data_IF_407157133572
#
_entry.id   IF_407157133572
#
_cell.length_a   1.000
_cell.length_b   1.000
_cell.length_c   1.000
_cell.angle_alpha   90.00
_cell.angle_beta   90.00
_cell.angle_gamma   90.00
#
_symmetry.space_group_name_H-M   'P 1'
#
loop_
_entity.id
_entity.type
_entity.pdbx_description
1 polymer ?
#
# COMPACT_ATOMS: atom_id res chain seq x y z
N UNK A 1 -3.96 10.98 -22.59
CA UNK A 1 -4.20 9.74 -21.41
C UNK A 1 -5.33 9.06 -20.59
N UNK A 2 -5.56 8.19 -20.95
CA UNK A 2 -6.84 7.68 -20.01
C UNK A 2 -6.88 6.70 -18.74
N UNK A 3 -7.11 7.96 -17.64
CA UNK A 3 -6.88 6.84 -15.97
C UNK A 3 -7.77 5.94 -16.12
N UNK A 4 -6.29 4.69 -15.67
CA UNK A 4 -7.23 3.80 -15.57
C UNK A 4 -8.57 3.35 -14.63
N UNK A 5 -9.53 2.24 -15.28
CA UNK A 5 -10.70 2.32 -13.94
C UNK A 5 -10.44 1.50 -12.61
N UNK A 6 -10.90 2.27 -11.99
CA UNK A 6 -10.87 1.17 -10.74
C UNK A 6 -11.98 0.46 -10.75
N UNK A 7 -11.38 -0.82 -10.70
CA UNK A 7 -11.88 -2.15 -10.61
C UNK A 7 -12.67 -1.96 -9.08
N UNK A 8 -13.77 -1.81 -8.92
CA UNK A 8 -14.56 -2.20 -7.45
C UNK A 8 -14.83 -3.58 -7.55
N UNK A 9 -14.16 -4.24 -6.42
CA UNK A 9 -14.44 -5.18 -5.73
C UNK A 9 -15.58 -5.07 -4.41
N UNK A 10 -16.57 -5.60 -5.18
CA UNK A 10 -18.19 -6.32 -4.36
C UNK A 10 -17.60 -7.16 -3.59
N UNK A 11 -17.19 -6.66 -2.45
CA UNK A 11 -17.29 -7.64 -1.36
C UNK A 11 -18.56 -7.49 -0.31
N UNK A 12 -19.00 -9.19 -0.80
CA UNK A 12 -20.73 -9.66 -0.09
C UNK A 12 -20.37 -9.79 0.94
N UNK A 13 -20.80 -9.61 2.18
CA UNK A 13 -20.90 -9.97 3.56
C UNK A 13 -19.83 -10.98 4.18
N UNK A 14 -18.70 -10.78 4.90
CA UNK A 14 -17.95 -11.09 5.97
C UNK A 14 -18.87 -11.15 7.27
N UNK A 15 -19.74 -12.57 7.33
CA UNK A 15 -20.36 -12.64 8.72
C UNK A 15 -19.44 -11.93 9.58
N UNK A 16 -20.41 -11.57 10.28
CA UNK A 16 -20.01 -11.10 12.13
C UNK A 16 -18.13 -11.20 12.22
N UNK A 17 -17.89 -10.36 11.85
CA UNK A 17 -16.30 -9.75 11.74
C UNK A 17 -16.24 -9.74 13.42
N UNK A 18 -15.30 -10.77 14.46
CA UNK A 18 -14.35 -10.38 15.70
C UNK A 18 -14.30 -9.12 15.89
N UNK A 19 -14.98 -8.19 16.42
CA UNK A 19 -14.60 -6.51 16.63
C UNK A 19 -13.00 -6.58 16.32
N UNK A 20 -12.35 -6.32 15.80
CA UNK A 20 -11.32 -6.12 15.25
C UNK A 20 -10.22 -5.72 16.55
N UNK A 21 -9.02 -5.97 17.25
CA UNK A 21 -8.68 -5.63 18.90
C UNK A 21 -8.55 -3.96 17.86
N UNK A 22 -9.60 -3.10 19.15
CA UNK A 22 -8.86 -1.96 18.96
C UNK A 22 -7.59 -1.33 19.77
N UNK A 23 -7.30 -2.45 20.39
CA UNK A 23 -5.69 -2.06 20.95
C UNK A 23 -4.80 -2.97 20.39
N UNK A 24 -4.44 -2.50 19.30
CA UNK A 24 -3.03 -3.24 18.24
C UNK A 24 -1.76 -2.40 19.58
N UNK A 25 -1.56 -3.01 20.32
CA UNK A 25 0.01 -2.94 21.22
C UNK A 25 1.28 -3.09 20.21
N UNK A 26 1.04 -2.12 18.88
CA UNK A 26 1.95 -2.22 17.83
C UNK A 26 2.65 -0.66 18.47
N UNK A 27 3.91 -0.78 18.57
CA UNK A 27 4.83 0.34 19.35
C UNK A 27 4.72 1.86 18.11
N UNK A 28 3.61 1.88 17.79
CA UNK A 28 4.06 2.99 16.45
C UNK A 28 3.33 4.12 16.86
N UNK A 29 3.63 5.32 17.44
CA UNK A 29 3.12 6.27 17.61
C UNK A 29 3.07 7.58 16.44
N UNK A 30 3.72 7.90 15.76
CA UNK A 30 3.51 8.48 14.78
C UNK A 30 4.10 8.33 13.36
N UNK A 31 4.19 8.72 12.26
CA UNK A 31 4.51 8.41 10.74
C UNK A 31 6.00 9.67 10.63
N UNK A 32 7.15 9.19 10.79
CA UNK A 32 7.79 10.37 10.57
C UNK A 32 8.36 10.83 9.25
N UNK A 33 8.26 9.76 8.24
CA UNK A 33 8.59 9.79 6.40
C UNK A 33 8.20 8.37 5.97
N UNK A 34 7.42 8.98 4.95
CA UNK A 34 7.20 7.89 3.92
C UNK A 34 8.05 8.05 2.70
N UNK A 35 8.31 6.88 2.09
CA UNK A 35 9.09 6.58 1.00
C UNK A 35 8.29 5.54 0.13
N UNK A 36 8.44 5.92 -1.32
CA UNK A 36 7.77 5.25 -2.41
C UNK A 36 8.70 4.80 -3.15
N UNK A 37 9.01 3.26 -3.28
CA UNK A 37 9.38 2.73 -4.49
C UNK A 37 8.70 2.59 -5.67
N UNK A 38 9.66 2.96 -6.58
CA UNK A 38 8.97 2.54 -8.31
C UNK A 38 9.97 1.86 -9.05
N UNK A 39 9.61 1.36 -10.14
CA UNK A 39 10.44 0.80 -11.27
C UNK A 39 11.21 2.04 -11.91
N UNK A 40 10.39 3.22 -11.83
CA UNK A 40 10.92 4.44 -12.60
C UNK A 40 10.38 5.54 -11.79
N UNK A 41 10.86 6.35 -11.14
CA UNK A 41 10.09 7.96 -11.07
C UNK A 41 10.17 9.02 -12.00
N UNK A 42 10.65 8.39 -13.30
CA UNK A 42 10.58 10.18 -14.56
C UNK A 42 8.94 10.44 -14.88
N UNK A 43 8.14 9.72 -14.66
CA UNK A 43 6.76 9.93 -14.94
C UNK A 43 5.71 9.96 -13.39
N UNK A 44 6.00 10.70 -12.56
CA UNK A 44 5.33 10.87 -11.44
C UNK A 44 3.90 11.95 -11.92
N UNK A 45 2.99 11.60 -11.29
CA UNK A 45 1.23 12.31 -11.55
C UNK A 45 1.59 13.79 -10.92
N UNK A 46 1.04 14.39 -11.62
CA UNK A 46 0.84 15.93 -11.00
C UNK A 46 0.79 15.88 -9.02
N UNK A 47 -0.16 15.20 -8.98
CA UNK A 47 -0.19 14.98 -7.65
C UNK A 47 0.59 14.38 -6.55
N UNK A 48 1.38 13.54 -7.15
CA UNK A 48 2.62 12.60 -6.80
C UNK A 48 4.11 13.69 -6.94
N UNK A 49 4.20 14.78 -7.64
CA UNK A 49 5.00 15.97 -7.86
C UNK A 49 5.02 16.81 -6.48
N UNK A 50 3.72 17.25 -6.52
CA UNK A 50 3.50 18.10 -5.35
C UNK A 50 3.95 17.79 -4.32
N UNK A 51 3.39 16.40 -3.86
CA UNK A 51 3.29 15.68 -2.31
C UNK A 51 4.84 15.58 -2.11
N UNK A 52 5.60 14.96 -3.15
CA UNK A 52 7.52 14.56 -3.26
C UNK A 52 7.75 16.44 -3.13
N UNK A 53 7.37 17.56 -3.66
CA UNK A 53 8.60 18.57 -3.90
C UNK A 53 8.46 19.56 -2.20
N UNK A 54 7.19 19.26 -1.50
CA UNK A 54 6.52 19.53 -0.18
C UNK A 54 7.40 18.89 0.59
N UNK A 55 8.07 17.76 0.68
CA UNK A 55 9.08 16.92 1.11
C UNK A 55 7.63 16.04 2.08
N UNK A 56 6.59 15.62 1.71
CA UNK A 56 6.23 14.81 2.83
C UNK A 56 6.31 13.22 1.87
N UNK A 57 6.78 12.97 0.85
CA UNK A 57 6.88 11.70 0.18
C UNK A 57 8.70 11.76 -0.43
N UNK A 58 9.35 11.14 -0.53
CA UNK A 58 10.25 10.57 -1.16
C UNK A 58 9.99 9.59 -1.94
N UNK A 59 10.34 9.63 -3.41
CA UNK A 59 10.33 8.83 -4.29
C UNK A 59 11.15 8.02 -4.52
N UNK A 60 11.61 6.97 -4.61
CA UNK A 60 13.03 6.65 -5.04
C UNK A 60 12.66 5.34 -6.20
N UNK A 61 13.48 5.21 -6.88
CA UNK A 61 13.64 4.31 -8.35
C UNK A 61 14.21 2.88 -7.02
N UNK A 62 13.71 1.63 -7.86
CA UNK A 62 14.07 0.25 -7.44
C UNK A 62 12.85 -0.75 -8.54
N UNK A 63 13.08 -1.75 -8.27
CA UNK A 63 12.79 -3.29 -8.99
C UNK A 63 11.07 -3.33 -8.25
N UNK A 64 10.90 -3.19 -7.57
CA UNK A 64 9.42 -3.39 -7.33
C UNK A 64 8.85 -2.16 -6.73
N UNK A 65 7.61 -2.07 -6.94
CA UNK A 65 6.64 -1.22 -6.00
C UNK A 65 6.70 -1.39 -4.69
N UNK A 66 7.07 -0.69 -4.09
CA UNK A 66 7.08 -0.57 -2.44
C UNK A 66 6.76 0.81 -1.62
N UNK A 67 6.20 0.59 -0.81
CA UNK A 67 5.63 1.80 0.30
C UNK A 67 6.52 1.40 1.85
N UNK A 68 7.23 2.40 2.01
CA UNK A 68 8.23 2.29 3.00
C UNK A 68 7.73 3.29 4.08
N UNK A 69 7.30 3.39 5.38
CA UNK A 69 6.55 3.85 6.49
C UNK A 69 7.56 4.35 7.78
N UNK A 70 8.40 5.28 7.74
CA UNK A 70 9.11 4.92 8.69
C UNK A 70 8.41 5.66 10.31
N UNK A 71 8.76 5.17 11.42
CA UNK A 71 7.54 5.69 12.58
C UNK A 71 8.33 5.72 13.71
N UNK A 72 7.85 6.42 14.69
CA UNK A 72 8.69 6.65 15.94
C UNK A 72 8.08 5.74 16.83
N UNK A 73 8.88 4.86 17.49
CA UNK A 73 8.76 3.39 18.21
C UNK A 73 9.87 4.10 19.59
N UNK A 74 9.09 3.26 20.58
CA UNK A 74 10.49 3.43 21.93
C UNK A 74 11.07 2.14 22.10
N UNK A 75 10.82 1.35 20.71
CA UNK A 75 12.41 0.75 20.46
C UNK A 75 12.55 0.16 18.99
N UNK A 76 13.67 -0.30 18.44
CA UNK A 76 13.60 -0.77 17.33
C UNK A 76 13.01 -1.87 16.75
N UNK A 77 11.93 -1.37 16.24
CA UNK A 77 11.14 -2.35 15.26
C UNK A 77 10.88 -2.09 13.78
N UNK A 78 11.01 -3.36 13.37
CA UNK A 78 10.81 -3.87 11.53
C UNK A 78 9.88 -4.56 11.45
N UNK A 79 9.02 -4.19 10.66
CA UNK A 79 7.59 -5.35 10.06
C UNK A 79 7.62 -5.04 8.19
N UNK A 80 7.85 -5.92 8.24
CA UNK A 80 7.69 -6.46 6.28
C UNK A 80 6.18 -6.90 6.22
N UNK A 81 5.36 -5.75 5.45
CA UNK A 81 3.83 -6.46 5.55
C UNK A 81 3.61 -6.95 3.90
N UNK A 82 4.90 -7.19 3.35
CA UNK A 82 4.97 -7.87 1.86
C UNK A 82 3.85 -9.39 1.92
N UNK A 83 2.79 -9.07 1.24
CA UNK A 83 2.30 -10.29 1.19
C UNK A 83 3.18 -11.69 0.95
N UNK A 84 3.40 -12.61 1.63
CA UNK A 84 4.36 -13.87 1.43
C UNK A 84 3.58 -14.80 0.43
N UNK A 85 2.23 -14.62 -0.09
CA UNK A 85 1.93 -15.36 -1.16
C UNK A 85 1.50 -14.08 -2.59
N UNK A 86 2.04 -14.99 -3.29
CA UNK A 86 1.56 -14.07 -4.91
C UNK A 86 0.27 -14.23 -4.93
N UNK A 87 -0.30 -13.13 -4.86
CA UNK A 87 -1.76 -12.94 -5.46
C UNK A 87 -1.95 -13.03 -6.63
N UNK A 88 -2.22 -14.74 -7.13
CA UNK A 88 -2.92 -15.01 -8.33
C UNK A 88 -4.43 -14.82 -8.82
N UNK A 89 -4.74 -13.53 -9.45
CA UNK A 89 -5.89 -13.39 -9.92
C UNK A 89 -6.07 -13.99 -11.12
N UNK A 90 -7.33 -15.02 -11.28
CA UNK A 90 -7.98 -15.92 -12.12
C UNK A 90 -9.05 -15.43 -12.12
N UNK A 91 -9.30 -14.78 -13.69
CA UNK A 91 -10.80 -14.25 -14.65
C UNK A 91 -11.23 -15.51 -15.18
N UNK A 92 -12.40 -15.89 -14.92
CA UNK A 92 -13.28 -17.27 -15.52
C UNK A 92 -14.45 -16.37 -16.52
N UNK A 93 -14.49 -16.41 -17.84
CA UNK A 93 -15.64 -15.79 -18.36
C UNK A 93 -16.80 -16.78 -18.15
N UNK A 94 -18.12 -15.74 -17.92
CA UNK A 94 -19.48 -16.29 -17.07
C UNK A 94 -19.33 -17.15 -18.16
N UNK A 95 -19.60 -18.75 -17.45
CA UNK A 95 -19.64 -19.92 -18.79
C UNK A 95 -18.73 -20.83 -19.09
N UNK A 96 -17.91 -21.69 -17.29
CA UNK A 96 -17.91 -23.06 -18.46
C UNK A 96 -18.47 -23.97 -17.03
N UNK A 97 -18.91 -24.87 -18.14
CA UNK A 97 -19.67 -26.09 -17.15
C UNK A 97 -18.09 -26.74 -16.10
#
# INVERSE_FOLDING_TARGET
>A
MTEPELAFLNVENLGIRPKEPVDHRVPIREILKMVVRLPSTTTLSKAAKVVHDRGLITFKEGSEHMLELIFASEGSAEFDLRPTLPLVFRGGSKGVV
#
